data_IF_312440725130
#
_entry.id   IF_312440725130
#
_cell.length_a   1.000
_cell.length_b   1.000
_cell.length_c   1.000
_cell.angle_alpha   90.00
_cell.angle_beta   90.00
_cell.angle_gamma   90.00
#
_symmetry.space_group_name_H-M   'P 1'
#
loop_
_entity.id
_entity.type
_entity.pdbx_description
1 polymer ?
#
# COMPACT_ATOMS: atom_id res chain seq x y z
N UNK A 1 1.66 16.66 -19.40
CA UNK A 1 1.60 14.83 -20.20
C UNK A 1 0.42 14.89 -21.46
N UNK A 2 0.34 14.04 -22.51
CA UNK A 2 -0.60 14.05 -23.42
C UNK A 2 -1.12 12.89 -23.44
N UNK A 3 -1.79 12.30 -22.81
CA UNK A 3 -2.15 11.03 -23.13
C UNK A 3 -2.79 11.11 -24.32
N UNK A 4 -2.51 9.55 -25.68
CA UNK A 4 -2.80 9.55 -26.52
C UNK A 4 -3.22 8.01 -26.99
N UNK A 5 -4.80 7.90 -27.38
CA UNK A 5 -4.95 6.82 -27.79
C UNK A 5 -6.10 6.18 -26.42
N UNK A 6 -6.08 4.78 -26.80
CA UNK A 6 -7.03 4.20 -25.81
C UNK A 6 -5.94 3.30 -24.57
N UNK A 7 -7.09 3.29 -23.34
CA UNK A 7 -5.82 2.72 -22.24
C UNK A 7 -5.55 1.22 -23.03
N UNK A 8 -4.25 0.10 -22.64
CA UNK A 8 -4.47 -1.09 -22.69
C UNK A 8 -4.72 -1.18 -21.95
N UNK A 9 -4.81 -0.55 -20.72
CA UNK A 9 -5.61 -2.15 -19.26
C UNK A 9 -6.10 -0.53 -18.54
N UNK A 10 -7.26 -0.41 -17.74
CA UNK A 10 -8.18 0.05 -17.05
C UNK A 10 -8.90 -0.59 -15.40
N UNK A 11 -8.27 -0.46 -14.57
CA UNK A 11 -8.72 -1.63 -13.43
C UNK A 11 -9.19 -0.02 -12.11
N UNK A 12 -10.06 -0.23 -11.71
CA UNK A 12 -10.45 0.56 -10.38
C UNK A 12 -11.27 0.30 -9.62
N UNK A 13 -11.34 1.10 -8.16
CA UNK A 13 -12.03 0.98 -7.25
C UNK A 13 -12.97 2.11 -6.69
N UNK A 14 -13.83 2.59 -5.81
CA UNK A 14 -14.42 3.32 -5.54
C UNK A 14 -13.14 4.67 -5.10
N UNK A 15 -12.23 3.69 -4.92
CA UNK A 15 -11.17 4.80 -4.03
C UNK A 15 -10.62 5.04 -4.38
N UNK A 16 -10.00 4.16 -5.89
CA UNK A 16 -8.54 4.46 -6.62
C UNK A 16 -8.67 4.04 -8.36
N UNK A 17 -8.60 5.13 -9.35
CA UNK A 17 -8.56 4.24 -10.70
C UNK A 17 -7.12 4.27 -10.96
N UNK A 18 -6.81 3.09 -11.93
CA UNK A 18 -5.76 3.53 -13.01
C UNK A 18 -5.56 3.14 -14.36
N UNK A 19 -5.62 4.03 -15.06
CA UNK A 19 -5.85 3.65 -16.92
C UNK A 19 -4.15 3.45 -17.22
N UNK A 20 -3.77 2.66 -17.92
CA UNK A 20 -2.62 2.64 -18.30
C UNK A 20 -2.68 2.71 -20.12
N UNK A 21 -1.82 3.50 -20.51
CA UNK A 21 -1.31 4.22 -22.08
C UNK A 21 -0.13 3.64 -22.25
N UNK A 22 0.26 3.01 -23.56
CA UNK A 22 1.19 3.25 -24.36
C UNK A 22 2.01 4.47 -24.70
N UNK A 23 3.63 4.40 -24.12
CA UNK A 23 4.16 6.10 -24.17
C UNK A 23 4.46 6.06 -25.56
N UNK A 24 4.58 7.40 -26.42
CA UNK A 24 5.29 7.57 -27.85
C UNK A 24 6.27 7.09 -28.32
N UNK A 25 7.43 6.80 -27.30
CA UNK A 25 8.47 6.49 -27.65
C UNK A 25 9.16 4.73 -27.09
N UNK A 26 8.81 4.86 -25.46
CA UNK A 26 8.88 3.51 -24.87
C UNK A 26 8.59 3.49 -23.61
N UNK A 27 8.06 2.42 -22.83
CA UNK A 27 7.70 2.40 -21.71
C UNK A 27 6.02 2.41 -21.96
N UNK A 28 5.38 2.73 -20.69
CA UNK A 28 4.06 3.02 -20.29
C UNK A 28 3.80 4.60 -19.59
N UNK A 29 2.36 5.19 -19.69
CA UNK A 29 2.25 5.75 -18.41
C UNK A 29 0.96 5.57 -17.97
N UNK A 30 1.26 5.78 -16.73
CA UNK A 30 0.55 5.40 -15.54
C UNK A 30 -0.46 6.25 -15.15
N UNK A 31 -1.94 6.50 -15.68
CA UNK A 31 -2.74 7.64 -15.63
C UNK A 31 -3.32 6.86 -13.55
N UNK A 32 -3.52 7.78 -12.88
CA UNK A 32 -4.30 7.32 -11.59
C UNK A 32 -4.67 8.50 -10.54
N UNK A 33 -5.68 8.39 -10.79
CA UNK A 33 -6.99 9.29 -9.68
C UNK A 33 -7.50 8.86 -8.69
N UNK A 34 -7.71 9.71 -7.48
CA UNK A 34 -8.81 9.36 -6.44
C UNK A 34 -10.09 8.34 -7.14
N UNK A 35 -10.49 7.56 -7.04
CA UNK A 35 -11.74 7.43 -7.42
C UNK A 35 -12.97 7.83 -7.07
N UNK A 36 -14.12 7.91 -7.65
CA UNK A 36 -15.45 8.25 -7.04
C UNK A 36 -16.00 8.52 -5.86
N UNK A 37 -15.59 7.49 -5.11
CA UNK A 37 -15.89 7.30 -3.44
C UNK A 37 -14.91 7.91 -2.74
N UNK A 38 -13.62 8.23 -3.51
CA UNK A 38 -12.50 8.81 -2.50
C UNK A 38 -12.97 9.99 -1.64
N UNK A 39 -12.14 9.79 -0.26
CA UNK A 39 -12.86 10.97 0.58
C UNK A 39 -12.00 11.98 0.46
N UNK A 40 -11.05 11.41 0.09
CA UNK A 40 -9.92 12.53 -0.22
C UNK A 40 -9.00 12.71 -1.36
N UNK A 41 -8.52 13.60 -1.95
CA UNK A 41 -7.42 13.42 -3.54
C UNK A 41 -6.34 12.94 -2.61
N UNK A 42 -5.44 12.89 -3.87
CA UNK A 42 -4.28 12.95 -3.39
C UNK A 42 -3.57 13.81 -2.93
N UNK A 43 -2.13 13.80 -1.57
CA UNK A 43 -1.53 14.48 -1.19
C UNK A 43 -0.87 15.22 -2.16
N UNK A 44 -0.32 16.48 -2.06
CA UNK A 44 0.07 17.46 -3.04
C UNK A 44 1.29 17.81 -2.36
N UNK A 45 2.94 17.15 -2.47
CA UNK A 45 3.97 17.32 -1.92
C UNK A 45 4.38 18.60 -2.55
N UNK A 46 5.17 19.36 -2.34
CA UNK A 46 5.80 20.61 -3.08
C UNK A 46 6.89 19.78 -3.38
N UNK A 47 7.15 20.88 -4.96
CA UNK A 47 8.35 19.88 -5.79
C UNK A 47 9.44 19.91 -5.24
N UNK A 48 10.05 20.57 -4.33
CA UNK A 48 11.03 20.14 -3.66
C UNK A 48 11.20 18.90 -2.94
N UNK A 49 9.61 18.79 -2.08
CA UNK A 49 9.94 17.40 -1.67
C UNK A 49 9.71 16.14 -2.32
N UNK A 50 8.90 16.04 -4.06
CA UNK A 50 8.89 15.37 -4.63
C UNK A 50 10.12 14.86 -5.14
N UNK A 51 11.26 16.05 -5.55
CA UNK A 51 12.48 15.56 -6.19
C UNK A 51 13.39 14.89 -5.42
N UNK A 52 13.11 15.26 -3.53
CA UNK A 52 13.60 14.38 -2.75
C UNK A 52 13.35 13.15 -2.93
N UNK A 53 11.99 12.60 -3.04
CA UNK A 53 11.16 11.80 -2.81
C UNK A 53 11.56 10.90 -4.03
N UNK A 54 11.89 11.26 -5.08
CA UNK A 54 12.90 10.64 -6.56
C UNK A 54 13.79 9.57 -6.10
N UNK A 55 14.20 9.15 -5.47
CA UNK A 55 15.23 7.99 -4.81
C UNK A 55 15.50 6.85 -5.81
N UNK A 56 16.49 6.57 -6.12
CA UNK A 56 17.07 5.25 -6.35
C UNK A 56 18.02 4.60 -6.03
N UNK A 57 17.77 3.24 -6.23
CA UNK A 57 18.89 2.02 -6.01
C UNK A 57 18.81 0.95 -7.22
N UNK A 58 20.38 1.37 -7.36
CA UNK A 58 20.95 0.54 -8.77
C UNK A 58 20.38 1.36 -9.72
N UNK A 59 19.85 0.66 -10.70
CA UNK A 59 18.53 0.75 -11.86
C UNK A 59 16.93 0.87 -11.41
N UNK A 60 16.32 1.00 -9.99
CA UNK A 60 15.59 0.84 -9.62
C UNK A 60 15.24 2.39 -8.99
N UNK A 61 14.06 2.52 -9.09
CA UNK A 61 13.17 3.65 -8.90
C UNK A 61 12.12 4.37 -7.92
N UNK A 62 11.89 4.95 -6.90
CA UNK A 62 10.92 5.56 -6.80
C UNK A 62 10.48 6.51 -7.77
N UNK A 63 8.94 6.46 -8.24
CA UNK A 63 8.92 7.43 -9.49
C UNK A 63 7.44 8.66 -8.90
N UNK A 64 8.09 9.71 -8.78
CA UNK A 64 6.92 10.66 -8.84
C UNK A 64 6.25 11.45 -9.74
N UNK A 65 4.95 12.00 -9.62
CA UNK A 65 4.34 12.91 -10.93
C UNK A 65 3.54 13.90 -10.46
N UNK A 66 3.43 15.19 -10.65
CA UNK A 66 2.97 16.27 -10.81
C UNK A 66 1.47 15.90 -10.63
N UNK A 67 1.13 16.96 -9.86
CA UNK A 67 -0.91 16.87 -9.89
C UNK A 67 -1.13 17.13 -11.40
N UNK A 68 -1.77 16.37 -12.16
CA UNK A 68 -2.81 17.48 -13.06
C UNK A 68 -4.01 17.93 -12.53
N UNK A 69 -4.44 18.70 -12.97
CA UNK A 69 -5.71 19.68 -13.05
C UNK A 69 -6.69 19.16 -12.18
N UNK A 70 -7.39 17.67 -12.81
CA UNK A 70 -8.06 17.28 -12.54
C UNK A 70 -7.97 16.05 -11.35
N UNK A 71 -6.68 16.18 -10.60
CA UNK A 71 -5.76 15.57 -9.32
C UNK A 71 -5.31 14.26 -9.61
N UNK A 72 -5.27 13.74 -11.09
CA UNK A 72 -4.41 12.79 -11.24
C UNK A 72 -3.15 12.97 -11.08
N UNK A 73 -2.74 11.87 -11.75
CA UNK A 73 -1.07 11.96 -11.40
C UNK A 73 -0.51 10.69 -12.31
N UNK A 74 -0.04 11.47 -13.64
CA UNK A 74 0.60 10.49 -15.37
C UNK A 74 2.28 10.32 -14.16
N UNK A 75 2.55 9.03 -14.43
CA UNK A 75 3.60 8.10 -14.40
C UNK A 75 4.22 7.45 -15.51
N UNK A 76 5.72 8.27 -16.15
CA UNK A 76 6.37 7.68 -16.78
C UNK A 76 7.14 6.46 -16.48
N UNK A 77 7.10 5.14 -16.94
CA UNK A 77 7.34 3.91 -16.41
C UNK A 77 7.73 2.69 -17.47
N UNK A 78 8.60 1.97 -16.60
CA UNK A 78 8.78 0.89 -18.51
C UNK A 78 8.01 -0.24 -18.78
N UNK A 79 7.10 -0.30 -17.62
CA UNK A 79 6.32 -1.75 -17.62
C UNK A 79 5.11 -1.40 -17.45
N UNK A 80 3.86 -2.33 -18.41
CA UNK A 80 2.57 -2.39 -17.78
C UNK A 80 2.00 -3.29 -16.70
N UNK A 81 2.73 -4.14 -16.04
CA UNK A 81 1.62 -4.78 -15.10
C UNK A 81 2.77 -4.42 -13.83
N UNK A 82 1.77 -5.01 -12.32
CA UNK A 82 2.32 -4.45 -11.65
C UNK A 82 2.79 -5.75 -10.94
N UNK A 83 3.78 -5.81 -9.56
CA UNK A 83 4.30 -6.98 -8.57
C UNK A 83 2.78 -7.70 -8.07
N UNK A 84 1.63 -7.27 -7.75
CA UNK A 84 0.62 -7.45 -7.42
C UNK A 84 0.02 -8.21 -8.84
N UNK A 85 -0.06 -7.81 -9.65
CA UNK A 85 -0.59 -8.95 -11.10
C UNK A 85 0.17 -10.26 -11.15
N UNK A 86 1.72 -10.00 -10.66
CA UNK A 86 2.40 -10.67 -11.09
C UNK A 86 2.27 -11.73 -10.27
N UNK A 87 1.88 -11.47 -9.21
CA UNK A 87 1.86 -12.60 -7.59
C UNK A 87 0.70 -13.41 -8.18
N UNK A 88 -0.55 -12.90 -8.14
CA UNK A 88 -2.05 -13.32 -8.17
C UNK A 88 -1.83 -14.16 -10.03
N UNK A 89 -1.10 -14.40 -10.48
CA UNK A 89 -1.02 -14.69 -11.80
C UNK A 89 0.17 -16.53 -11.54
N UNK A 90 1.11 -15.96 -11.19
CA UNK A 90 2.23 -17.02 -11.17
C UNK A 90 3.03 -17.34 -9.79
N UNK A 91 2.14 -16.39 -8.89
CA UNK A 91 2.81 -16.69 -7.42
C UNK A 91 4.04 -16.11 -6.92
N UNK A 92 4.31 -16.75 -5.44
CA UNK A 92 5.61 -16.43 -5.16
C UNK A 92 6.91 -16.85 -6.15
N UNK A 93 8.15 -16.29 -6.12
CA UNK A 93 9.09 -16.54 -7.04
C UNK A 93 10.30 -15.54 -6.90
N UNK A 94 11.17 -15.97 -7.86
CA UNK A 94 12.65 -15.81 -7.60
C UNK A 94 12.38 -14.00 -8.43
N UNK A 95 11.87 -14.18 -9.01
CA UNK A 95 12.01 -12.70 -9.99
C UNK A 95 11.32 -11.77 -8.92
N UNK A 96 9.66 -11.95 -8.06
CA UNK A 96 9.33 -11.64 -6.94
C UNK A 96 10.38 -11.18 -5.95
N UNK A 97 10.86 -12.04 -5.82
CA UNK A 97 11.97 -11.74 -4.15
C UNK A 97 12.66 -10.51 -4.70
N UNK A 98 13.30 -10.66 -5.91
CA UNK A 98 13.89 -9.84 -6.50
C UNK A 98 13.68 -8.01 -6.46
N UNK A 99 12.21 -8.21 -6.95
CA UNK A 99 11.44 -7.06 -6.82
C UNK A 99 10.95 -6.76 -5.28
N UNK A 100 11.03 -7.31 -4.55
CA UNK A 100 10.40 -6.59 -3.13
C UNK A 100 12.33 -6.79 -2.44
N UNK A 101 13.29 -6.82 -2.95
CA UNK A 101 14.31 -6.65 -2.30
C UNK A 101 15.13 -5.40 -3.05
N UNK A 102 14.64 -5.43 -3.93
CA UNK A 102 14.83 -3.97 -4.51
C UNK A 102 13.77 -2.36 -4.05
N UNK A 103 12.49 -3.08 -3.48
CA UNK A 103 11.46 -1.95 -3.30
C UNK A 103 12.06 -1.60 -1.84
N UNK A 104 12.53 -3.18 -1.00
CA UNK A 104 13.26 -2.30 0.62
C UNK A 104 13.74 -1.77 0.22
N UNK A 105 15.07 -1.58 -0.49
CA UNK A 105 16.42 -0.81 -0.50
C UNK A 105 15.92 0.62 -1.24
N UNK A 106 14.66 0.66 -1.42
CA UNK A 106 14.44 1.84 -2.39
C UNK A 106 13.59 2.92 -0.87
N UNK A 107 12.56 2.07 -0.11
CA UNK A 107 11.88 2.57 0.51
C UNK A 107 12.91 2.79 1.88
N UNK A 108 14.30 2.31 2.07
CA UNK A 108 15.23 2.40 3.24
C UNK A 108 16.09 3.93 2.52
N UNK A 109 15.89 4.08 1.36
CA UNK A 109 16.16 5.30 0.44
C UNK A 109 15.71 6.77 1.07
N UNK A 110 14.45 6.19 1.04
CA UNK A 110 12.96 7.28 1.00
C UNK A 110 13.43 7.90 2.50
N UNK A 111 13.39 6.94 3.06
CA UNK A 111 13.37 7.41 4.80
C UNK A 111 14.54 7.52 5.73
N UNK A 112 16.03 7.56 4.64
CA UNK A 112 17.14 8.16 5.03
C UNK A 112 17.20 9.83 4.29
N UNK A 113 16.07 9.88 3.81
CA UNK A 113 15.50 11.27 3.15
C UNK A 113 15.35 12.44 4.56
N UNK A 114 16.13 13.58 4.47
CA UNK A 114 16.16 14.27 5.81
C UNK A 114 14.49 14.93 5.82
N UNK A 115 13.85 14.71 6.92
CA UNK A 115 12.49 15.37 7.17
C UNK A 115 12.66 16.74 7.17
N UNK A 116 11.72 17.57 6.62
CA UNK A 116 11.95 19.15 7.10
C UNK A 116 10.22 19.83 6.94
N UNK A 117 10.13 20.88 7.13
CA UNK A 117 8.72 21.72 7.20
C UNK A 117 8.02 21.43 6.25
N UNK A 118 8.41 20.83 4.77
CA UNK A 118 7.64 21.14 3.55
C UNK A 118 6.82 19.66 3.33
N UNK A 119 7.31 18.20 4.31
CA UNK A 119 6.18 17.08 4.30
C UNK A 119 5.33 17.23 5.27
N UNK A 120 4.62 16.68 4.25
CA UNK A 120 2.94 16.59 5.16
C UNK A 120 2.73 16.04 6.30
N UNK A 121 2.40 17.00 7.42
CA UNK A 121 2.58 16.37 8.80
C UNK A 121 0.73 15.80 8.49
N UNK A 122 1.39 14.17 9.19
CA UNK A 122 -0.08 13.76 9.71
C UNK A 122 0.83 12.09 9.38
N UNK A 123 -0.35 11.30 9.70
CA UNK A 123 -0.13 10.04 9.42
C UNK A 123 -1.27 9.65 7.68
N UNK A 124 -0.84 8.55 7.27
CA UNK A 124 -1.40 8.19 6.23
C UNK A 124 -2.72 8.05 6.24
N UNK A 125 -3.16 8.41 5.43
CA UNK A 125 -5.12 8.54 4.81
C UNK A 125 -5.36 7.65 5.27
N UNK A 126 -4.70 6.10 4.74
CA UNK A 126 -5.38 4.52 5.00
C UNK A 126 -5.75 4.36 6.31
N UNK A 127 -4.55 4.87 7.22
CA UNK A 127 -4.72 4.37 8.64
C UNK A 127 -5.87 5.59 9.25
N UNK A 128 -6.25 6.68 8.62
CA UNK A 128 -6.45 7.87 9.32
C UNK A 128 -8.41 7.34 8.67
N UNK A 129 -8.56 6.43 7.82
CA UNK A 129 -9.81 6.01 7.42
C UNK A 129 -10.29 5.08 8.41
N UNK A 130 -8.90 3.66 8.44
CA UNK A 130 -8.69 2.58 10.00
C UNK A 130 -9.49 3.03 10.86
N UNK A 131 -8.75 4.12 11.51
CA UNK A 131 -9.56 4.74 13.23
C UNK A 131 -10.73 5.05 13.10
N UNK A 132 -11.20 6.01 11.89
CA UNK A 132 -12.68 6.49 12.43
C UNK A 132 -13.80 4.94 11.76
N UNK A 133 -13.27 4.10 10.86
CA UNK A 133 -13.93 2.74 11.15
C UNK A 133 -13.75 1.99 12.48
N UNK A 134 -12.63 1.90 13.00
CA UNK A 134 -12.63 1.41 14.13
C UNK A 134 -13.44 1.84 15.58
N UNK A 135 -13.33 3.24 14.74
CA UNK A 135 -14.24 4.44 16.14
C UNK A 135 -15.84 4.22 15.70
N UNK A 136 -16.08 3.70 14.97
CA UNK A 136 -17.52 3.89 14.64
C UNK A 136 -18.14 5.17 13.80
N UNK A 137 -16.95 5.93 13.59
CA UNK A 137 -17.10 7.39 13.28
C UNK A 137 -17.06 6.82 11.68
N UNK A 138 -18.24 6.15 11.03
CA UNK A 138 -18.05 5.69 9.27
C UNK A 138 -19.44 6.20 9.17
N UNK A 139 -19.40 5.96 7.58
CA UNK A 139 -20.79 6.50 6.57
C UNK A 139 -21.41 5.24 6.75
N UNK A 140 -22.52 5.70 6.18
CA UNK A 140 -23.77 4.09 6.42
C UNK A 140 -23.10 2.50 5.11
N UNK A 141 -22.21 3.18 4.11
CA UNK A 141 -22.20 2.04 3.39
C UNK A 141 -20.57 1.32 3.97
N UNK A 142 -20.08 1.91 5.05
CA UNK A 142 -19.02 0.69 6.01
C UNK A 142 -19.33 -0.10 7.13
N UNK A 143 -20.61 0.89 7.69
CA UNK A 143 -21.26 0.18 8.59
C UNK A 143 -21.26 -1.09 8.78
N UNK A 144 -22.10 -1.37 7.61
CA UNK A 144 -22.41 -3.09 7.91
C UNK A 144 -21.18 -3.53 8.22
N UNK A 145 -20.20 -3.89 7.61
CA UNK A 145 -18.88 -4.41 7.55
C UNK A 145 -18.53 -4.51 8.58
N UNK A 146 -18.49 -2.92 9.35
CA UNK A 146 -17.83 -3.43 10.82
C UNK A 146 -18.24 -3.41 12.00
N UNK A 147 -19.97 -3.02 11.76
CA UNK A 147 -20.73 -4.29 12.75
C UNK A 147 -20.73 -5.72 12.58
N UNK A 148 -20.45 -6.41 11.79
CA UNK A 148 -20.13 -7.82 11.53
C UNK A 148 -18.95 -7.79 11.74
N UNK A 149 -17.67 -7.52 11.33
CA UNK A 149 -16.59 -8.08 12.07
C UNK A 149 -16.40 -7.76 13.41
N UNK A 150 -17.05 -6.77 13.57
CA UNK A 150 -16.91 -6.67 15.31
C UNK A 150 -17.25 -7.59 16.11
N UNK A 151 -18.78 -8.09 15.86
CA UNK A 151 -19.51 -9.47 16.63
C UNK A 151 -18.68 -10.32 15.73
N UNK A 152 -18.09 -10.87 14.37
CA UNK A 152 -17.05 -12.00 14.69
C UNK A 152 -16.23 -12.03 15.39
N UNK A 153 -14.94 -11.13 15.57
CA UNK A 153 -14.18 -10.72 16.18
C UNK A 153 -14.25 -11.04 17.95
N UNK A 154 -15.23 -10.53 18.69
CA UNK A 154 -15.81 -9.84 19.68
C UNK A 154 -14.84 -9.18 20.26
N UNK A 155 -15.18 -8.28 21.51
CA UNK A 155 -15.22 -6.55 22.22
C UNK A 155 -13.64 -6.75 22.62
N UNK A 156 -13.09 -7.64 23.00
CA UNK A 156 -11.79 -7.82 23.22
C UNK A 156 -10.54 -7.65 22.18
N UNK A 157 -11.16 -9.04 21.19
CA UNK A 157 -10.14 -8.06 19.97
C UNK A 157 -10.21 -7.07 18.73
N UNK A 158 -11.57 -6.63 18.92
CA UNK A 158 -11.92 -5.13 18.56
C UNK A 158 -11.14 -4.32 19.30
N UNK A 159 -10.87 -4.06 20.44
CA UNK A 159 -10.20 -3.16 21.47
C UNK A 159 -8.87 -3.18 21.00
N UNK A 160 -8.12 -4.61 20.73
CA UNK A 160 -6.68 -4.37 20.36
C UNK A 160 -6.77 -3.61 19.23
N UNK A 161 -7.22 -4.06 18.05
CA UNK A 161 -7.59 -3.38 16.78
C UNK A 161 -6.96 -2.07 16.92
N UNK A 162 -7.84 -1.51 17.93
CA UNK A 162 -8.36 0.13 17.80
C UNK A 162 -7.06 0.18 18.49
N UNK A 163 -6.53 -0.19 19.72
CA UNK A 163 -5.58 0.11 20.54
C UNK A 163 -4.09 -0.39 19.73
N UNK A 164 -4.16 -0.72 18.63
CA UNK A 164 -2.95 -1.29 17.73
C UNK A 164 -2.76 -0.07 16.44
N UNK A 165 -4.37 0.29 16.01
CA UNK A 165 -3.93 1.32 15.44
C UNK A 165 -3.42 2.58 15.88
N UNK A 166 -4.42 3.26 17.14
CA UNK A 166 -4.38 4.52 18.42
C UNK A 166 -2.73 5.03 18.43
N UNK A 167 -2.05 3.52 18.81
CA UNK A 167 -0.59 3.37 18.85
C UNK A 167 0.22 3.65 17.54
N UNK A 168 0.01 3.26 16.66
CA UNK A 168 0.45 2.85 15.40
C UNK A 168 0.32 4.85 14.84
N UNK A 169 -0.55 5.33 14.80
CA UNK A 169 -0.70 6.46 14.57
C UNK A 169 0.04 7.83 15.65
N UNK A 170 -0.11 7.60 16.88
CA UNK A 170 0.44 8.34 18.08
C UNK A 170 2.10 8.18 18.21
N UNK A 171 2.24 7.23 17.54
CA UNK A 171 3.94 7.36 17.70
C UNK A 171 4.66 7.85 16.64
N UNK A 172 5.36 8.66 17.57
CA UNK A 172 6.42 9.94 16.78
C UNK A 172 7.86 9.41 17.24
N UNK A 173 8.05 8.59 17.42
CA UNK A 173 9.41 7.94 17.64
C UNK A 173 10.24 7.99 16.31
N UNK A 174 11.25 7.70 15.99
CA UNK A 174 11.73 7.30 14.40
C UNK A 174 11.06 7.51 13.22
N UNK A 175 10.37 8.86 13.15
CA UNK A 175 9.16 9.02 11.96
C UNK A 175 10.33 9.42 10.81
N UNK A 176 9.97 9.42 9.72
CA UNK A 176 10.75 9.34 8.46
C UNK A 176 9.66 9.89 7.02
N UNK A 177 10.20 10.37 6.46
CA UNK A 177 9.42 10.55 5.06
C UNK A 177 8.78 9.03 4.53
N UNK A 178 7.79 8.70 4.97
CA UNK A 178 6.78 7.42 4.09
C UNK A 178 6.48 7.80 3.14
N UNK A 179 6.47 6.81 2.29
CA UNK A 179 5.95 6.32 1.18
C UNK A 179 4.00 6.67 1.59
N UNK A 180 3.64 6.28 2.78
CA UNK A 180 2.42 6.12 3.03
C UNK A 180 1.44 5.34 3.32
N UNK A 181 1.56 4.71 1.49
CA UNK A 181 0.70 3.53 1.47
C UNK A 181 1.53 2.59 -0.16
N UNK A 182 2.68 2.06 0.27
CA UNK A 182 3.93 1.44 -0.70
C UNK A 182 2.96 -0.18 -1.09
N UNK A 183 1.53 0.41 -2.08
CA UNK A 183 0.95 -1.39 -2.36
C UNK A 183 1.94 -2.00 -3.64
N UNK A 184 1.93 -2.92 -3.83
CA UNK A 184 2.52 -4.14 -4.39
C UNK A 184 1.52 -3.68 -5.87
N UNK A 185 0.45 -2.97 -5.77
CA UNK A 185 -0.35 -2.62 -6.93
C UNK A 185 0.28 -1.21 -7.75
N UNK A 186 1.20 -0.78 -6.83
CA UNK A 186 2.00 0.56 -7.02
C UNK A 186 3.19 0.10 -8.14
N UNK A 187 3.64 -1.35 -7.51
CA UNK A 187 4.80 -1.37 -8.05
C UNK A 187 5.07 -1.68 -9.22
N UNK A 188 5.49 -1.45 -10.44
CA UNK A 188 5.87 -1.70 -11.62
C UNK A 188 6.28 -2.88 -12.15
N UNK A 189 6.57 -4.08 -12.35
CA UNK A 189 6.88 -4.96 -12.91
C UNK A 189 7.59 -5.25 -14.16
N UNK A 190 8.78 -5.87 -13.98
CA UNK A 190 9.00 -5.89 -15.57
C UNK A 190 10.33 -7.08 -15.04
N UNK A 191 10.77 -8.17 -16.25
CA UNK A 191 10.85 -9.97 -15.83
C UNK A 191 12.54 -9.32 -16.13
N UNK A 192 12.95 -8.44 -16.63
CA UNK A 192 14.62 -8.05 -16.87
C UNK A 192 14.23 -6.75 -16.62
N UNK A 193 13.47 -5.65 -16.51
CA UNK A 193 13.91 -4.34 -16.38
C UNK A 193 13.80 -3.77 -14.96
N UNK A 194 14.19 -2.38 -14.77
CA UNK A 194 13.93 -2.10 -13.52
C UNK A 194 12.67 -2.11 -12.59
N UNK A 195 12.45 -2.26 -11.23
CA UNK A 195 11.89 -1.88 -10.00
C UNK A 195 11.25 -0.08 -10.71
N UNK A 196 10.13 -0.01 -10.36
CA UNK A 196 9.98 1.67 -10.45
C UNK A 196 8.31 1.28 -9.19
N UNK A 197 8.73 2.32 -8.51
CA UNK A 197 7.80 2.38 -7.39
C UNK A 197 6.78 3.77 -7.83
N UNK A 198 5.14 3.93 -7.89
CA UNK A 198 4.57 5.21 -7.81
C UNK A 198 4.73 5.21 -7.05
N UNK A 199 5.07 6.74 -6.57
CA UNK A 199 5.09 7.61 -5.27
C UNK A 199 4.50 8.49 -5.58
N UNK A 200 4.07 9.56 -4.18
CA UNK A 200 3.68 11.35 -4.17
C UNK A 200 2.43 11.13 -3.81
N UNK A 201 1.48 10.34 -3.55
CA UNK A 201 0.20 9.95 -3.54
C UNK A 201 -0.35 10.07 -2.15
N UNK A 202 0.42 9.59 -1.23
CA UNK A 202 0.36 9.32 0.18
C UNK A 202 1.39 9.98 0.96
N UNK A 203 2.64 10.20 1.04
CA UNK A 203 4.13 11.37 1.47
C UNK A 203 3.71 11.50 2.63
N UNK A 204 3.94 11.37 3.66
CA UNK A 204 3.38 11.77 5.35
C UNK A 204 4.71 11.65 5.97
N UNK A 205 4.72 12.18 7.12
CA UNK A 205 5.68 11.80 8.12
C UNK A 205 5.05 10.53 9.04
N UNK A 206 5.49 9.72 8.93
CA UNK A 206 5.05 8.28 9.63
C UNK A 206 6.66 7.37 10.67
N UNK A 207 6.51 6.59 11.66
CA UNK A 207 7.22 5.44 11.83
C UNK A 207 7.38 4.80 10.50
N UNK A 208 9.11 4.61 10.29
CA UNK A 208 9.45 4.01 8.93
C UNK A 208 8.87 2.72 8.76
N UNK A 209 8.34 1.90 10.49
CA UNK A 209 7.43 0.46 10.08
C UNK A 209 6.48 0.57 9.78
N UNK A 210 5.61 1.72 9.17
CA UNK A 210 4.46 1.82 8.46
C UNK A 210 4.43 1.28 7.10
N UNK A 211 5.55 1.64 6.46
CA UNK A 211 5.57 1.50 5.26
C UNK A 211 5.61 -0.03 4.94
N UNK A 212 6.92 -0.63 5.35
CA UNK A 212 6.66 -2.18 5.76
C UNK A 212 6.01 -2.80 6.13
N UNK A 213 4.53 -2.28 7.16
CA UNK A 213 3.90 -3.56 7.77
C UNK A 213 2.90 -3.29 6.28
N UNK A 214 2.81 -2.15 5.99
CA UNK A 214 2.03 -2.15 4.62
C UNK A 214 2.01 -3.13 4.01
N UNK A 215 3.13 -3.27 3.55
CA UNK A 215 3.78 -4.74 2.25
C UNK A 215 3.58 -5.53 2.76
N UNK A 216 3.97 -5.87 4.10
CA UNK A 216 3.89 -7.21 5.03
C UNK A 216 2.46 -7.84 5.11
N UNK A 217 1.90 -6.98 5.08
CA UNK A 217 0.43 -7.20 5.58
C UNK A 217 -0.43 -7.70 3.77
N UNK A 218 0.17 -6.97 2.63
CA UNK A 218 -0.19 -7.18 1.90
C UNK A 218 0.33 -8.73 1.23
N UNK A 219 1.62 -8.94 1.61
CA UNK A 219 2.16 -10.31 1.01
C UNK A 219 1.41 -11.30 1.72
N UNK A 220 1.10 -11.17 3.62
CA UNK A 220 0.37 -12.21 4.05
C UNK A 220 -0.86 -12.50 3.92
N UNK A 221 -1.49 -11.24 3.21
CA UNK A 221 -2.73 -11.43 2.83
C UNK A 221 -3.12 -12.27 1.50
N UNK A 222 -2.23 -11.72 0.65
CA UNK A 222 -2.20 -12.34 -0.57
C UNK A 222 -1.20 -14.51 -0.54
N UNK A 223 -0.21 -14.41 0.93
CA UNK A 223 -0.11 -16.04 0.90
C UNK A 223 -1.40 -16.77 1.13
N UNK A 224 -2.00 -15.99 2.04
CA UNK A 224 -3.38 -16.82 2.77
C UNK A 224 -4.30 -16.70 1.85
N UNK A 225 -4.61 -15.78 1.26
CA UNK A 225 -5.44 -16.06 -0.12
C UNK A 225 -5.49 -16.81 -1.03
N UNK A 226 -3.94 -16.93 -1.73
CA UNK A 226 -4.02 -17.92 -3.04
C UNK A 226 -2.76 -18.91 -2.61
N UNK A 227 -2.86 -19.04 -1.57
CA UNK A 227 -1.86 -20.61 -0.87
C UNK A 227 -0.32 -20.42 -1.52
N UNK A 228 -0.52 -22.06 -1.79
CA UNK A 228 0.78 -22.49 -2.33
C UNK A 228 1.61 -22.70 -1.23
N UNK A 229 3.39 -23.19 -1.70
CA UNK A 229 4.36 -23.02 -0.92
C UNK A 229 4.78 -22.33 0.29
N UNK A 230 4.94 -22.11 1.22
CA UNK A 230 4.90 -21.38 2.36
C UNK A 230 6.12 -20.69 2.84
N UNK A 231 7.64 -21.40 2.22
CA UNK A 231 8.54 -21.32 2.11
C UNK A 231 8.90 -19.96 0.73
N UNK A 232 8.05 -20.15 0.08
CA UNK A 232 8.24 -19.04 -1.23
C UNK A 232 7.95 -18.09 -0.50
N UNK A 233 6.76 -17.82 -0.09
CA UNK A 233 6.32 -17.02 0.78
C UNK A 233 7.16 -16.33 1.18
N UNK A 234 7.19 -17.14 2.57
CA UNK A 234 8.50 -16.49 3.43
C UNK A 234 9.92 -15.97 3.00
N UNK A 235 10.36 -16.39 1.63
CA UNK A 235 11.43 -16.21 0.91
C UNK A 235 10.96 -14.82 0.74
N UNK A 236 10.36 -14.02 0.00
CA UNK A 236 9.61 -13.12 -0.39
C UNK A 236 10.01 -11.85 0.81
N UNK A 237 9.31 -12.10 2.02
CA UNK A 237 9.30 -11.51 3.38
C UNK A 237 10.70 -11.30 3.41
N UNK A 238 11.59 -12.36 3.51
CA UNK A 238 12.86 -12.03 3.80
C UNK A 238 13.60 -11.76 2.84
N UNK A 239 13.35 -11.44 1.34
CA UNK A 239 14.26 -10.58 0.57
C UNK A 239 13.74 -8.83 0.68
N UNK A 240 12.35 -8.52 1.06
CA UNK A 240 12.23 -7.30 1.24
C UNK A 240 12.49 -6.78 2.51
N UNK A 241 13.20 -7.76 3.70
CA UNK A 241 13.41 -7.27 5.18
C UNK A 241 15.37 -6.94 4.46
N UNK A 242 15.73 -7.76 3.65
CA UNK A 242 16.91 -7.49 3.58
C UNK A 242 17.19 -6.64 2.79
N UNK A 243 16.20 -6.20 1.48
CA UNK A 243 16.93 -4.77 0.81
C UNK A 243 16.61 -3.63 1.93
N UNK A 244 15.97 -3.54 2.42
CA UNK A 244 15.63 -2.16 3.78
C UNK A 244 16.37 -2.31 4.30
N UNK A 245 17.25 -3.71 5.19
CA UNK A 245 17.96 -3.51 6.40
C UNK A 245 17.94 -3.67 7.70
N UNK A 246 16.77 -4.06 7.88
CA UNK A 246 15.57 -4.11 9.04
C UNK A 246 14.52 -4.96 8.99
N UNK A 247 14.09 -5.94 9.98
CA UNK A 247 12.95 -6.07 10.31
C UNK A 247 11.64 -5.60 11.42
N UNK A 248 10.36 -5.82 11.35
CA UNK A 248 9.36 -5.30 12.08
C UNK A 248 9.44 -6.58 13.30
N UNK A 249 10.09 -7.28 13.84
CA UNK A 249 10.32 -8.22 14.69
C UNK A 249 9.37 -8.82 15.37
N UNK A 250 9.07 -8.85 16.76
CA UNK A 250 7.62 -9.74 16.52
C UNK A 250 6.47 -8.62 16.80
N UNK A 251 6.82 -7.50 15.91
CA UNK A 251 5.38 -6.83 15.57
C UNK A 251 4.66 -6.78 14.23
N UNK A 252 4.91 -7.64 13.78
CA UNK A 252 5.19 -7.75 12.43
C UNK A 252 3.08 -8.44 12.00
N UNK A 253 2.47 -9.54 13.00
CA UNK A 253 1.36 -9.33 13.06
C UNK A 253 0.03 -8.52 13.52
N UNK A 254 0.55 -7.31 14.58
CA UNK A 254 0.42 -5.87 14.59
C UNK A 254 0.02 -5.08 13.04
N UNK A 255 1.08 -4.98 12.08
CA UNK A 255 1.42 -4.48 11.14
C UNK A 255 0.11 -5.27 10.09
N UNK A 256 0.13 -6.71 10.10
CA UNK A 256 -0.57 -7.24 9.18
C UNK A 256 -2.24 -7.54 9.02
N UNK A 257 -2.13 -7.40 11.08
CA UNK A 257 -3.11 -7.15 11.56
C UNK A 257 -4.21 -6.25 10.71
N UNK A 258 -3.77 -4.94 10.99
CA UNK A 258 -4.08 -3.67 10.46
C UNK A 258 -4.22 -3.16 8.94
N UNK A 259 -3.23 -3.86 8.36
CA UNK A 259 -3.56 -3.65 7.09
C UNK A 259 -4.28 -4.43 6.88
N UNK A 260 -4.70 -5.50 7.01
CA UNK A 260 -5.79 -6.51 6.52
C UNK A 260 -6.94 -5.59 7.10
N UNK A 261 -7.17 -5.27 7.98
CA UNK A 261 -8.15 -4.86 8.34
C UNK A 261 -8.81 -3.72 7.73
N UNK A 262 -7.83 -2.36 6.87
CA UNK A 262 -8.09 -1.50 6.22
C UNK A 262 -8.68 -1.63 5.04
N UNK A 263 -7.62 -3.09 4.35
CA UNK A 263 -7.84 -4.00 3.46
C UNK A 263 -9.49 -4.07 3.32
N UNK A 264 -10.11 -5.14 4.16
CA UNK A 264 -11.44 -5.26 4.46
C UNK A 264 -12.22 -4.09 4.26
N UNK A 265 -11.91 -3.11 5.10
CA UNK A 265 -12.90 -2.18 5.43
C UNK A 265 -12.47 -0.92 3.91
N UNK A 266 -11.85 -1.22 2.98
CA UNK A 266 -11.77 -0.56 1.64
C UNK A 266 -12.53 -1.24 0.59
N UNK A 267 -12.49 -2.82 0.27
CA UNK A 267 -13.28 -3.59 -0.13
C UNK A 267 -14.35 -3.41 0.17
N UNK A 268 -15.07 -3.04 1.59
CA UNK A 268 -16.11 -3.48 1.56
C UNK A 268 -16.91 -2.36 1.32
N UNK A 269 -16.18 -1.02 1.36
CA UNK A 269 -17.00 0.17 1.39
C UNK A 269 -16.68 0.70 -0.44
N UNK A 270 -15.47 0.22 -0.84
CA UNK A 270 -15.33 0.90 -2.35
C UNK A 270 -15.81 -0.18 -3.77
N UNK A 271 -15.50 -1.38 -2.96
CA UNK A 271 -15.37 -2.60 -4.01
C UNK A 271 -17.01 -3.21 -4.19
N UNK A 272 -17.34 -3.98 -2.80
CA UNK A 272 -18.42 -4.65 -2.53
C UNK A 272 -18.79 -4.90 -1.13
N UNK A 273 -19.93 -5.06 -1.42
CA UNK A 273 -20.47 -5.78 -0.01
C UNK A 273 -20.32 -7.05 -0.18
N UNK A 274 -19.46 -8.04 0.82
CA UNK A 274 -19.63 -9.49 0.62
C UNK A 274 -19.19 -9.93 1.86
N UNK A 275 -20.95 -10.30 2.69
CA UNK A 275 -20.55 -10.82 4.43
C UNK A 275 -19.99 -12.09 4.52
N UNK A 276 -19.72 -12.56 3.31
CA UNK A 276 -19.08 -14.09 3.66
C UNK A 276 -17.48 -13.95 3.65
N UNK A 277 -16.84 -12.90 2.97
CA UNK A 277 -15.56 -12.44 2.75
C UNK A 277 -15.38 -12.08 4.43
N UNK A 278 -15.90 -10.83 4.93
CA UNK A 278 -15.98 -10.74 6.09
C UNK A 278 -16.01 -11.53 7.45
N UNK A 279 -16.73 -12.69 7.27
CA UNK A 279 -16.77 -13.62 8.18
C UNK A 279 -15.01 -14.79 8.10
N UNK A 280 -14.69 -14.85 6.86
CA UNK A 280 -13.38 -15.68 6.25
C UNK A 280 -12.11 -14.63 6.76
N UNK A 281 -12.38 -13.32 6.95
CA UNK A 281 -11.30 -12.79 6.84
C UNK A 281 -11.36 -12.31 8.69
N UNK A 282 -12.46 -12.59 9.30
CA UNK A 282 -12.41 -12.05 10.92
C UNK A 282 -12.01 -13.58 11.67
N UNK A 283 -12.14 -14.64 10.43
CA UNK A 283 -11.41 -16.26 10.89
C UNK A 283 -9.72 -15.84 11.26
N UNK A 284 -9.55 -15.17 10.10
CA UNK A 284 -7.73 -15.06 10.05
C UNK A 284 -7.09 -13.77 10.76
N UNK A 285 -8.01 -12.45 10.96
CA UNK A 285 -7.75 -11.85 12.17
C UNK A 285 -7.38 -11.83 13.27
N UNK A 286 -8.70 -12.78 13.53
CA UNK A 286 -8.78 -13.65 15.12
C UNK A 286 -7.18 -14.36 15.09
N UNK A 287 -6.57 -15.32 14.11
CA UNK A 287 -5.61 -16.00 14.25
C UNK A 287 -4.39 -14.66 14.87
N UNK A 288 -4.47 -13.83 13.58
CA UNK A 288 -3.30 -12.61 13.70
C UNK A 288 -3.25 -11.99 15.01
N UNK A 289 -4.45 -11.81 15.75
CA UNK A 289 -3.97 -10.99 16.62
C UNK A 289 -3.94 -11.64 17.75
N UNK A 290 -4.50 -13.21 17.77
CA UNK A 290 -3.88 -13.92 19.32
C UNK A 290 -2.55 -14.39 19.12
N UNK A 291 -1.84 -14.23 18.20
CA UNK A 291 0.14 -14.56 17.52
C UNK A 291 0.23 -13.69 19.21
#
# INVERSE_FOLDING_TARGET
MTLTGSPVTTYGTGLLSTQIYPAVDSGYLWRRQPGPLAPDGFVLPSLDLADRATVSANDHRLVTAPAEPDGARIYRVAGKDSLAAHLLRFGPGPEAAHALHAVGALLARLHAVPADATVPSGPPRGWLRLRKWLAEEHGPTAAPAGELLRSQLGEQRWRTLQTWCDEALSDRQHTVICHGAPSLGGVVFTLTGPIEVLTGEDLCLAPWSTDLGWLIGELIELSWTCGGDPQAWQALLASLYSGYGKDLGQRWNRAAALRITLHLHDFSTYVAWRPNEVRRYAGFLRFLIDL
#
